data_IF_178112709118
#
_entry.id   IF_178112709118
#
_cell.length_a   1.000
_cell.length_b   1.000
_cell.length_c   1.000
_cell.angle_alpha   90.00
_cell.angle_beta   90.00
_cell.angle_gamma   90.00
#
_symmetry.space_group_name_H-M   'P 1'
#
loop_
_entity.id
_entity.type
_entity.pdbx_description
1 polymer ?
#
# COMPACT_ATOMS: atom_id res chain seq x y z
N UNK A 1 7.81 -3.49 -24.32
CA UNK A 1 8.18 -2.29 -23.88
C UNK A 1 9.00 -2.23 -24.42
N UNK A 2 9.69 -0.91 -25.61
CA UNK A 2 10.70 -0.89 -25.64
C UNK A 2 11.96 -0.70 -24.89
N UNK A 3 13.36 -1.07 -25.01
CA UNK A 3 13.96 -1.08 -24.12
C UNK A 3 14.68 0.22 -23.76
N UNK A 4 14.98 1.21 -24.61
CA UNK A 4 15.90 1.97 -24.46
C UNK A 4 14.68 2.90 -23.61
N UNK A 5 13.43 3.02 -24.05
CA UNK A 5 11.88 3.69 -23.48
C UNK A 5 12.15 3.63 -21.78
N UNK A 6 12.06 1.90 -21.59
CA UNK A 6 12.04 1.49 -20.18
C UNK A 6 13.17 2.12 -19.61
N UNK A 7 14.42 2.62 -20.23
CA UNK A 7 15.71 2.09 -19.36
C UNK A 7 15.88 4.07 -18.93
N UNK A 8 15.29 5.07 -20.01
CA UNK A 8 15.29 6.43 -19.61
C UNK A 8 14.54 6.82 -18.61
N UNK A 9 13.34 5.97 -18.70
CA UNK A 9 12.31 5.96 -17.62
C UNK A 9 13.13 6.16 -16.00
N UNK A 10 13.54 4.46 -16.17
CA UNK A 10 13.65 4.23 -14.94
C UNK A 10 15.20 5.14 -14.62
N UNK A 11 15.76 5.49 -15.28
CA UNK A 11 16.98 6.73 -15.22
C UNK A 11 16.79 7.68 -14.13
N UNK A 12 14.82 8.21 -14.03
CA UNK A 12 14.75 9.23 -13.51
C UNK A 12 14.11 8.98 -12.33
N UNK A 13 14.04 7.89 -11.63
CA UNK A 13 13.46 7.38 -11.02
C UNK A 13 13.77 6.23 -9.80
N UNK A 14 13.60 6.94 -8.28
CA UNK A 14 14.11 6.68 -7.26
C UNK A 14 12.82 5.73 -6.94
N UNK A 15 13.08 4.40 -6.91
CA UNK A 15 12.22 3.76 -5.94
C UNK A 15 12.78 3.26 -4.64
N UNK A 16 11.75 3.81 -3.52
CA UNK A 16 11.89 3.07 -2.54
C UNK A 16 10.65 1.49 -2.32
N UNK A 17 11.30 0.54 -1.62
CA UNK A 17 10.31 -0.37 -2.02
C UNK A 17 10.61 -0.88 0.00
N UNK A 18 9.25 -0.92 1.01
CA UNK A 18 9.23 -1.96 2.05
C UNK A 18 8.68 -2.83 1.91
N UNK A 19 9.02 -3.93 1.95
CA UNK A 19 8.64 -5.26 1.72
C UNK A 19 7.90 -5.89 2.26
N UNK A 20 8.36 -5.61 3.92
CA UNK A 20 7.46 -5.96 5.50
C UNK A 20 7.58 -5.03 5.71
N UNK A 21 6.70 -4.01 6.32
CA UNK A 21 6.28 -3.12 7.00
C UNK A 21 5.76 -3.93 8.78
N UNK A 22 5.08 -4.92 8.41
CA UNK A 22 4.32 -5.96 9.48
C UNK A 22 5.39 -7.20 10.22
N UNK A 23 6.30 -7.27 10.09
CA UNK A 23 6.85 -7.74 10.59
C UNK A 23 6.35 -9.39 11.65
N UNK A 24 6.03 -8.29 12.63
CA UNK A 24 5.41 -9.08 14.33
C UNK A 24 3.97 -9.74 13.67
N UNK A 25 3.54 -9.27 13.21
CA UNK A 25 1.80 -10.00 12.78
C UNK A 25 2.49 -11.03 11.65
N UNK A 26 3.10 -11.11 10.52
CA UNK A 26 3.93 -11.64 9.93
C UNK A 26 4.56 -13.22 10.63
N UNK A 27 4.85 -12.72 11.61
CA UNK A 27 5.30 -14.10 12.22
C UNK A 27 4.22 -14.91 12.94
N UNK A 28 3.01 -13.99 13.27
CA UNK A 28 2.02 -15.00 13.63
C UNK A 28 0.89 -15.57 12.63
N UNK A 29 0.92 -15.24 11.80
CA UNK A 29 0.38 -15.70 10.72
C UNK A 29 1.12 -17.00 9.81
N UNK A 30 2.38 -16.85 9.95
CA UNK A 30 3.60 -17.82 9.26
C UNK A 30 3.28 -19.21 10.33
N UNK A 31 3.09 -18.60 12.07
CA UNK A 31 2.99 -19.75 12.98
C UNK A 31 1.52 -20.23 12.66
N UNK A 32 0.66 -19.95 11.88
CA UNK A 32 -1.04 -20.53 11.35
C UNK A 32 -1.91 -19.48 12.25
N UNK A 33 -1.89 -18.85 12.77
CA UNK A 33 -3.02 -17.60 12.65
C UNK A 33 -3.30 -16.86 11.23
N UNK A 34 -3.53 -17.60 10.57
CA UNK A 34 -3.63 -17.04 8.84
C UNK A 34 -4.67 -16.15 8.89
N UNK A 35 -5.49 -15.62 9.72
CA UNK A 35 -6.75 -14.24 9.92
C UNK A 35 -5.88 -13.03 10.74
N UNK A 36 -4.70 -13.18 11.53
CA UNK A 36 -3.82 -11.63 11.94
C UNK A 36 -3.46 -11.20 10.75
N UNK A 37 -3.70 -9.58 11.37
CA UNK A 37 -3.87 -8.75 10.03
C UNK A 37 -2.76 -7.37 10.82
N UNK A 38 -2.80 -7.22 12.53
CA UNK A 38 -2.32 -6.44 13.43
C UNK A 38 -1.02 -6.70 13.36
N UNK A 39 -0.30 -5.98 13.90
CA UNK A 39 1.07 -5.92 14.48
C UNK A 39 1.49 -7.07 15.28
N UNK A 40 1.01 -8.06 16.14
CA UNK A 40 0.93 -8.71 17.19
C UNK A 40 1.17 -8.18 18.11
N UNK A 41 1.22 -6.76 18.29
CA UNK A 41 0.12 -6.05 19.38
C UNK A 41 -1.14 -5.77 19.45
N UNK A 42 -2.16 -6.40 18.33
CA UNK A 42 -3.21 -5.88 18.55
C UNK A 42 -3.84 -4.51 17.91
N UNK A 43 -2.94 -3.93 17.52
CA UNK A 43 -3.11 -2.46 16.54
C UNK A 43 -3.11 -2.94 14.78
N UNK A 44 -4.07 -2.17 14.49
CA UNK A 44 -4.04 -2.21 13.11
C UNK A 44 -3.12 -0.61 12.68
N UNK A 45 -2.48 -1.13 12.10
CA UNK A 45 -1.34 -0.35 11.44
C UNK A 45 -1.93 0.30 10.38
N UNK A 46 -3.04 0.22 9.63
CA UNK A 46 -3.71 0.94 8.63
C UNK A 46 -5.02 1.54 9.30
N UNK A 47 -5.02 2.12 10.80
CA UNK A 47 -5.90 2.82 11.51
C UNK A 47 -4.95 3.81 12.44
N UNK A 48 -3.26 3.88 12.60
CA UNK A 48 -2.94 4.34 13.22
C UNK A 48 -2.08 5.60 12.91
N UNK A 49 -2.82 6.07 11.82
CA UNK A 49 -2.15 7.59 11.19
C UNK A 49 -2.77 8.82 11.96
N UNK A 50 -2.68 9.50 11.37
CA UNK A 50 -2.97 10.79 12.58
C UNK A 50 -4.05 11.63 11.43
N UNK A 51 -4.86 11.03 10.11
CA UNK A 51 -6.02 12.06 9.27
C UNK A 51 -7.12 11.14 10.17
N UNK A 52 -8.08 11.45 11.02
CA UNK A 52 -9.60 11.32 11.07
C UNK A 52 -8.85 10.56 12.38
N UNK A 53 -7.58 10.26 12.85
CA UNK A 53 -7.80 9.56 13.86
C UNK A 53 -8.71 8.94 15.04
N UNK A 54 -9.26 7.74 15.38
CA UNK A 54 -9.78 7.55 16.41
C UNK A 54 -11.04 7.03 16.54
N UNK A 55 -11.42 7.92 15.24
CA UNK A 55 -13.05 8.05 15.03
C UNK A 55 -13.48 6.72 14.98
N UNK A 56 -14.40 6.70 15.82
CA UNK A 56 -15.13 5.21 15.39
C UNK A 56 -16.44 5.15 14.53
N UNK A 57 -16.58 4.43 13.22
CA UNK A 57 -17.97 4.46 12.97
C UNK A 57 -19.06 3.24 13.69
N UNK A 58 -20.45 3.39 12.88
CA UNK A 58 -21.37 2.47 13.52
C UNK A 58 -21.05 1.41 13.48
N UNK A 59 -20.19 0.71 12.62
CA UNK A 59 -19.82 -0.68 12.29
C UNK A 59 -18.66 -0.92 12.68
N UNK A 60 -17.81 -0.20 13.59
CA UNK A 60 -16.51 0.31 14.14
C UNK A 60 -16.31 -1.26 14.86
N UNK A 61 -15.12 -2.66 14.53
CA UNK A 61 -14.95 -3.55 15.14
C UNK A 61 -13.34 -3.53 16.08
N UNK A 62 -13.82 -3.09 17.20
CA UNK A 62 -12.40 -3.15 17.97
C UNK A 62 -11.19 -4.17 18.13
N UNK A 63 -11.73 -5.28 17.94
CA UNK A 63 -10.64 -6.21 17.07
C UNK A 63 -9.94 -6.06 16.10
N UNK A 64 -11.02 -5.71 15.20
CA UNK A 64 -10.15 -5.51 13.46
C UNK A 64 -9.32 -4.16 13.63
N UNK A 65 -10.07 -2.96 14.08
CA UNK A 65 -9.89 -1.48 13.52
C UNK A 65 -9.01 -0.93 14.75
N UNK A 66 -8.60 -1.48 15.88
CA UNK A 66 -7.94 -0.73 17.15
C UNK A 66 -6.60 -0.17 16.22
N UNK A 67 -6.99 1.21 16.40
CA UNK A 67 -6.00 2.51 16.02
C UNK A 67 -4.84 2.62 16.98
N UNK A 68 -4.91 1.80 18.39
CA UNK A 68 -3.29 2.38 19.13
C UNK A 68 -4.12 3.09 20.07
N UNK A 69 -3.27 3.54 20.91
CA UNK A 69 -3.40 4.71 21.86
C UNK A 69 -3.29 6.11 21.56
N UNK A 70 -2.36 6.61 20.42
CA UNK A 70 -2.38 7.65 19.86
C UNK A 70 -1.94 7.31 18.54
N UNK A 71 -2.21 8.79 17.70
CA UNK A 71 -1.70 8.28 15.87
C UNK A 71 -0.08 7.86 16.05
N UNK A 72 0.31 7.11 15.13
CA UNK A 72 1.81 6.81 15.43
C UNK A 72 2.21 6.29 16.77
N UNK A 73 1.23 5.84 17.17
CA UNK A 73 1.66 5.02 18.55
C UNK A 73 2.52 3.42 18.06
N UNK A 74 2.59 3.26 16.93
CA UNK A 74 3.26 2.30 16.81
C UNK A 74 4.58 2.08 15.71
N UNK A 75 5.66 1.58 16.21
CA UNK A 75 7.10 2.16 15.63
C UNK A 75 7.04 1.55 14.25
N UNK A 76 6.32 0.90 14.05
CA UNK A 76 6.01 0.47 12.21
C UNK A 76 5.75 1.71 11.38
N UNK A 77 4.41 2.25 11.85
CA UNK A 77 4.16 3.44 11.33
C UNK A 77 4.51 4.96 11.27
N UNK A 78 5.69 4.95 12.41
CA UNK A 78 6.40 5.75 12.79
C UNK A 78 7.94 5.63 12.25
N UNK A 79 8.46 4.67 11.53
CA UNK A 79 9.06 4.24 10.40
C UNK A 79 8.60 4.82 8.99
N UNK A 80 7.67 4.31 8.77
CA UNK A 80 7.35 4.70 7.40
C UNK A 80 6.25 5.78 7.38
N UNK A 81 6.03 6.94 8.35
CA UNK A 81 6.00 8.02 8.52
C UNK A 81 7.45 9.07 8.29
N UNK A 82 8.54 8.65 9.11
CA UNK A 82 9.86 9.05 8.63
C UNK A 82 10.45 9.13 7.58
N UNK A 83 10.26 7.67 6.63
CA UNK A 83 10.55 7.35 5.27
C UNK A 83 10.03 8.52 4.66
N UNK A 84 8.62 8.55 4.53
CA UNK A 84 7.35 9.59 3.40
C UNK A 84 8.08 10.82 3.55
N UNK A 85 8.34 11.49 4.76
CA UNK A 85 8.69 12.54 5.52
C UNK A 85 10.24 13.12 4.20
N UNK A 86 11.02 12.07 4.85
CA UNK A 86 12.24 12.40 4.65
C UNK A 86 12.73 12.13 2.95
N UNK A 87 11.62 11.24 2.14
CA UNK A 87 12.06 10.39 0.91
C UNK A 87 11.35 11.71 -0.09
N UNK A 88 10.28 12.70 0.65
CA UNK A 88 9.12 13.27 -0.09
C UNK A 88 8.43 12.56 -1.39
N UNK A 89 7.95 11.63 -1.64
CA UNK A 89 7.44 10.69 -2.58
C UNK A 89 6.83 11.27 -3.47
N UNK A 90 6.78 11.81 -4.90
CA UNK A 90 5.83 12.31 -6.01
C UNK A 90 4.66 11.62 -5.97
N UNK A 91 4.59 9.72 -5.74
CA UNK A 91 3.73 9.07 -5.52
C UNK A 91 4.17 7.85 -4.69
N UNK A 92 2.91 7.66 -3.89
CA UNK A 92 3.17 6.54 -2.71
C UNK A 92 1.58 5.30 -3.49
N UNK A 93 2.12 4.24 -2.82
CA UNK A 93 1.02 3.28 -3.09
C UNK A 93 1.62 2.44 -1.94
N UNK A 94 0.85 2.04 -1.20
CA UNK A 94 0.23 0.88 -0.23
C UNK A 94 -0.72 -0.46 -0.70
N UNK A 95 -0.04 -1.73 -0.51
CA UNK A 95 -0.23 -2.57 -1.21
C UNK A 95 -1.03 -3.53 -0.43
N UNK A 96 -2.46 -3.96 -0.48
CA UNK A 96 -3.28 -4.39 0.26
C UNK A 96 -3.79 -5.86 -0.26
N UNK A 97 -4.54 -6.41 0.16
CA UNK A 97 -5.42 -7.90 -0.62
C UNK A 97 -6.58 -7.54 0.42
N UNK A 98 -7.24 -9.08 -0.57
CA UNK A 98 -9.09 -9.09 -0.16
C UNK A 98 -9.71 -8.61 -0.98
N UNK A 99 -10.20 -7.96 -1.69
CA UNK A 99 -10.48 -7.37 -2.90
C UNK A 99 -9.36 -7.24 -4.30
N UNK A 100 -10.14 -7.12 -4.97
CA UNK A 100 -9.71 -5.95 -6.63
C UNK A 100 -9.76 -5.03 -6.71
N UNK A 101 -9.29 -3.75 -6.07
CA UNK A 101 -9.44 -2.60 -6.03
C UNK A 101 -8.20 -1.34 -6.53
N UNK A 102 -8.44 -0.20 -7.15
CA UNK A 102 -7.31 0.87 -7.15
C UNK A 102 -8.34 2.10 -5.95
N UNK A 103 -7.96 2.22 -5.18
CA UNK A 103 -8.50 3.12 -4.63
C UNK A 103 -7.27 4.31 -4.19
N UNK A 104 -8.13 5.19 -4.03
CA UNK A 104 -7.56 7.28 -4.02
C UNK A 104 -7.91 7.16 -2.84
N UNK A 105 -7.52 8.69 -2.41
CA UNK A 105 -8.16 9.52 -1.36
C UNK A 105 -9.70 9.72 -1.36
N UNK A 106 -10.77 10.00 -0.37
CA UNK A 106 -10.11 9.32 0.53
C UNK A 106 -10.88 8.32 1.69
N UNK A 107 -9.76 7.32 2.09
CA UNK A 107 -10.38 6.54 3.03
C UNK A 107 -11.68 6.76 4.23
N UNK A 108 -11.34 7.91 4.98
CA UNK A 108 -11.97 8.32 5.57
C UNK A 108 -13.55 9.01 5.16
N UNK A 109 -13.55 9.74 3.99
CA UNK A 109 -15.05 10.04 3.43
C UNK A 109 -15.36 9.50 2.34
N UNK A 110 -16.69 9.76 2.45
CA UNK A 110 -17.34 8.57 0.50
C UNK A 110 -17.47 10.09 -0.33
N UNK A 111 -15.98 10.27 -0.46
CA UNK A 111 -15.99 11.00 -1.83
C UNK A 111 -14.96 11.07 -2.29
N UNK A 112 -13.94 11.45 -3.88
CA UNK A 112 -12.88 11.88 -3.71
C UNK A 112 -12.80 13.09 -3.63
N UNK A 113 -10.86 13.58 -3.79
CA UNK A 113 -10.71 14.56 -3.82
C UNK A 113 -11.63 15.06 -4.91
N UNK A 114 -11.44 16.93 -4.71
CA UNK A 114 -11.47 17.84 -6.44
C UNK A 114 -10.20 18.08 -6.76
N UNK A 115 -10.58 18.38 -7.97
CA UNK A 115 -9.86 19.39 -8.85
C UNK A 115 -8.69 18.63 -9.79
N UNK A 116 -8.12 19.12 -10.58
CA UNK A 116 -7.58 18.33 -11.56
C UNK A 116 -6.33 17.18 -11.28
N UNK A 117 -5.74 17.40 -10.01
CA UNK A 117 -5.04 16.39 -9.71
C UNK A 117 -6.00 14.94 -9.18
N UNK A 118 -6.51 15.33 -8.80
CA UNK A 118 -7.74 13.98 -8.62
C UNK A 118 -8.26 13.42 -9.78
N UNK A 119 -8.47 14.15 -11.00
CA UNK A 119 -8.88 13.68 -12.08
C UNK A 119 -7.55 13.05 -12.44
N UNK A 120 -6.77 13.70 -12.88
CA UNK A 120 -5.11 12.98 -13.33
C UNK A 120 -5.49 11.19 -12.59
N UNK A 121 -5.09 11.29 -11.25
CA UNK A 121 -5.10 10.30 -10.39
C UNK A 121 -6.18 9.23 -10.95
N UNK A 122 -7.36 9.84 -11.38
CA UNK A 122 -8.59 8.71 -11.74
C UNK A 122 -8.56 8.36 -12.89
N UNK A 123 -7.65 9.29 -13.85
CA UNK A 123 -7.29 8.56 -15.33
C UNK A 123 -6.17 7.67 -15.02
N UNK A 124 -4.97 7.41 -14.14
CA UNK A 124 -4.08 6.79 -14.02
C UNK A 124 -4.36 5.67 -13.62
N UNK A 125 -5.56 5.73 -13.30
CA UNK A 125 -6.01 3.90 -12.31
C UNK A 125 -6.97 3.50 -13.07
N UNK A 126 -7.85 4.66 -14.10
CA UNK A 126 -8.48 3.78 -14.97
C UNK A 126 -7.77 2.90 -16.38
N UNK A 127 -6.80 3.75 -16.69
CA UNK A 127 -5.42 3.44 -17.24
C UNK A 127 -5.33 1.85 -16.91
N UNK A 128 -4.51 2.02 -15.46
CA UNK A 128 -3.76 0.81 -15.02
C UNK A 128 -4.60 -0.38 -14.71
N UNK A 129 -6.37 -0.17 -14.52
CA UNK A 129 -7.09 -1.21 -14.53
C UNK A 129 -7.37 -1.43 -15.74
N UNK A 130 -7.60 -1.16 -16.88
CA UNK A 130 -7.90 -1.41 -18.27
C UNK A 130 -6.87 -2.59 -18.56
N UNK A 131 -5.32 -1.97 -17.99
CA UNK A 131 -3.91 -2.97 -18.75
C UNK A 131 -3.53 -4.25 -18.09
N UNK A 132 -3.93 -4.23 -16.80
CA UNK A 132 -3.52 -5.08 -15.45
C UNK A 132 -4.42 -5.27 -14.93
N UNK A 133 -5.62 -4.77 -14.80
CA UNK A 133 -6.96 -5.55 -13.81
C UNK A 133 -7.77 -6.00 -14.56
N UNK A 134 -7.98 -5.92 -15.84
CA UNK A 134 -8.87 -6.41 -17.26
C UNK A 134 -10.24 -6.07 -16.73
N UNK A 135 -10.25 -4.53 -16.18
CA UNK A 135 -11.40 -3.69 -15.64
C UNK A 135 -11.96 -4.40 -15.05
N UNK A 136 -12.04 -5.25 -13.95
CA UNK A 136 -12.35 -6.45 -12.66
C UNK A 136 -11.94 -5.18 -11.82
N UNK A 137 -11.31 -4.21 -11.64
CA UNK A 137 -11.03 -3.64 -10.03
C UNK A 137 -11.97 -2.25 -9.69
N UNK A 138 -12.50 -2.04 -9.12
CA UNK A 138 -12.95 -0.80 -8.77
C UNK A 138 -12.10 0.25 -8.59
N UNK A 139 -12.68 1.91 -9.02
CA UNK A 139 -12.11 2.47 -8.85
C UNK A 139 -12.82 3.87 -8.19
N UNK A 140 -11.78 4.65 -7.62
CA UNK A 140 -12.73 5.66 -6.27
C UNK A 140 -12.31 5.53 -4.99
N UNK A 141 -12.88 6.67 -4.46
CA UNK A 141 -12.18 6.93 -3.09
C UNK A 141 -12.60 5.24 -2.10
N UNK A 142 -11.34 5.22 -1.09
CA UNK A 142 -11.71 4.27 -0.54
C UNK A 142 -12.92 3.87 0.38
N UNK A 143 -13.42 4.78 0.97
CA UNK A 143 -14.12 4.68 2.19
C UNK A 143 -15.65 4.96 0.92
N UNK A 144 -15.90 5.16 -0.33
CA UNK A 144 -16.87 5.26 -1.38
C UNK A 144 -16.73 4.25 -1.67
N UNK A 145 -15.72 3.53 -2.24
CA UNK A 145 -15.89 2.05 -3.23
C UNK A 145 -16.07 1.31 -2.41
N UNK A 146 -15.90 0.77 -1.06
CA UNK A 146 -15.89 -0.27 -0.25
C UNK A 146 -16.93 -0.21 0.81
N UNK A 147 -17.61 0.82 0.55
CA UNK A 147 -19.61 0.73 1.63
C UNK A 147 -18.92 0.94 3.16
N UNK A 148 -17.59 0.98 3.65
CA UNK A 148 -17.21 1.26 5.12
C UNK A 148 -16.29 2.72 4.90
N UNK A 149 -16.29 3.76 6.03
CA UNK A 149 -15.28 4.29 6.26
C UNK A 149 -14.15 4.16 6.77
N UNK A 150 -12.72 4.18 6.59
CA UNK A 150 -11.41 3.58 7.24
C UNK A 150 -10.93 4.95 7.95
N UNK A 151 -10.39 5.16 9.25
CA UNK A 151 -10.08 6.32 9.47
C UNK A 151 -8.85 6.24 10.27
N UNK A 152 -7.45 7.14 10.38
CA UNK A 152 -6.58 7.05 10.55
C UNK A 152 -4.96 5.62 9.85
N UNK A 153 -5.84 6.36 7.95
CA UNK A 153 -5.15 5.07 7.01
C UNK A 153 -3.97 6.26 6.26
N UNK A 154 -2.92 4.92 5.96
CA UNK A 154 -1.55 5.47 5.52
C UNK A 154 -1.85 6.93 3.92
N UNK A 155 -3.10 5.97 3.41
CA UNK A 155 -3.43 7.08 2.40
C UNK A 155 -3.86 8.59 2.23
N UNK A 156 -4.56 8.51 3.21
CA UNK A 156 -5.02 9.52 3.95
C UNK A 156 -3.83 11.03 4.38
N UNK A 157 -3.38 10.05 4.45
CA UNK A 157 -1.88 10.83 5.47
C UNK A 157 -1.14 11.60 4.48
N UNK A 158 -0.70 10.46 3.50
CA UNK A 158 0.15 11.16 2.49
C UNK A 158 -0.35 12.17 1.74
N UNK A 159 -1.79 12.01 1.53
CA UNK A 159 -2.42 12.95 1.23
C UNK A 159 -2.57 14.46 1.04
N UNK A 160 -3.20 14.64 2.50
CA UNK A 160 -3.46 15.06 3.39
C UNK A 160 -2.23 16.56 4.44
N UNK A 161 -1.59 15.39 4.66
CA UNK A 161 -0.34 15.82 5.36
C UNK A 161 0.87 15.79 4.44
N UNK A 162 1.35 14.89 4.17
CA UNK A 162 2.31 15.04 3.13
C UNK A 162 2.51 15.27 2.06
N UNK A 163 1.44 15.80 1.54
CA UNK A 163 0.84 16.54 0.42
C UNK A 163 1.32 15.73 -0.95
N UNK A 164 1.58 14.64 -0.90
CA UNK A 164 1.55 13.50 -1.88
C UNK A 164 1.08 13.57 -2.90
N UNK A 165 1.59 13.94 -4.48
CA UNK A 165 0.57 14.07 -5.62
C UNK A 165 -0.23 12.72 -6.01
N UNK A 166 0.15 12.15 -5.93
CA UNK A 166 -0.09 10.99 -6.12
C UNK A 166 -0.22 9.82 -5.25
N UNK A 167 -1.56 9.71 -4.13
CA UNK A 167 -1.33 8.65 -3.03
C UNK A 167 -2.42 7.38 -3.09
N UNK A 168 -1.77 6.05 -3.17
CA UNK A 168 -2.91 5.41 -3.47
C UNK A 168 -2.76 4.14 -2.89
N UNK A 169 -3.75 3.35 -2.99
CA UNK A 169 -4.18 1.88 -1.93
C UNK A 169 -4.66 1.07 -3.11
N UNK A 170 -3.60 -0.03 -3.00
CA UNK A 170 -4.05 -0.95 -4.09
C UNK A 170 -4.41 -2.45 -3.54
N UNK A 171 -5.50 -2.95 -4.14
CA UNK A 171 -6.00 -4.11 -3.36
C UNK A 171 -6.07 -5.35 -4.41
N UNK A 172 -5.06 -6.02 -4.69
CA UNK A 172 -4.56 -7.00 -5.62
C UNK A 172 -4.74 -8.18 -5.79
N UNK A 173 -5.55 -8.45 -4.89
CA UNK A 173 -5.93 -10.21 -5.27
C UNK A 173 -7.49 -9.66 -4.13
N UNK A 174 -8.46 -11.04 -4.28
CA UNK A 174 -9.30 -11.73 -3.24
C UNK A 174 -10.08 -12.19 -3.50
N UNK A 175 -10.51 -13.83 -3.30
CA UNK A 175 -11.11 -14.41 -3.27
C UNK A 175 -12.81 -14.59 -2.94
N UNK A 176 -13.46 -13.62 -3.55
CA UNK A 176 -14.68 -13.57 -3.12
C UNK A 176 -15.73 -15.08 -2.38
N UNK A 177 -15.09 -16.29 -3.06
CA UNK A 177 -15.51 -17.45 -3.10
C UNK A 177 -15.24 -18.29 -1.64
N UNK A 178 -13.93 -17.67 -1.29
CA UNK A 178 -13.09 -18.05 0.15
C UNK A 178 -14.10 -18.38 1.39
N UNK A 179 -14.50 -18.83 2.44
CA UNK A 179 -14.96 -18.96 3.73
C UNK A 179 -14.46 -17.72 4.51
N UNK A 180 -15.23 -17.53 5.22
CA UNK A 180 -15.15 -16.11 6.43
C UNK A 180 -13.61 -16.57 7.11
N UNK A 181 -13.73 -18.05 7.36
CA UNK A 181 -12.38 -18.92 8.04
C UNK A 181 -11.59 -18.99 7.24
N UNK A 182 -11.30 -19.16 5.84
CA UNK A 182 -10.41 -19.70 5.07
C UNK A 182 -9.81 -18.12 4.37
N UNK A 183 -8.66 -17.11 5.71
CA UNK A 183 -8.04 -15.91 4.86
C UNK A 183 -7.32 -16.38 4.52
N UNK A 184 -6.64 -17.57 3.92
CA UNK A 184 -5.00 -17.86 3.27
C UNK A 184 -5.73 -17.72 1.77
N UNK A 185 -6.74 -18.63 1.52
CA UNK A 185 -7.37 -18.14 0.50
C UNK A 185 -7.96 -17.07 0.19
N UNK A 186 -8.69 -16.40 0.90
CA UNK A 186 -9.66 -14.76 0.85
C UNK A 186 -8.29 -14.16 -0.12
N UNK A 187 -7.35 -14.07 1.27
CA UNK A 187 -6.20 -13.27 0.37
C UNK A 187 -4.75 -13.45 -0.14
N UNK A 188 -5.01 -14.51 -1.04
CA UNK A 188 -3.81 -15.40 -1.46
C UNK A 188 -4.47 -16.26 -2.97
N UNK A 189 -3.66 -16.10 -3.47
CA UNK A 189 -3.43 -17.30 -4.99
C UNK A 189 -3.04 -18.37 -4.50
N UNK A 190 -4.23 -19.42 -4.07
CA UNK A 190 -3.93 -21.21 -4.00
C UNK A 190 -3.41 -21.68 -5.14
N UNK A 191 -3.46 -21.17 -6.38
CA UNK A 191 -2.98 -21.85 -7.58
C UNK A 191 -1.70 -21.55 -8.17
N UNK A 192 -0.93 -21.98 -8.59
CA UNK A 192 0.44 -21.42 -9.59
C UNK A 192 -0.31 -20.86 -10.55
N UNK A 193 -1.13 -21.00 -11.35
CA UNK A 193 -1.63 -20.23 -12.44
C UNK A 193 -2.30 -18.76 -12.04
N UNK A 194 -3.03 -18.75 -11.13
CA UNK A 194 -3.51 -17.25 -10.55
C UNK A 194 -2.47 -16.84 -9.87
N UNK A 195 -1.30 -17.15 -8.98
CA UNK A 195 -0.12 -16.75 -8.71
C UNK A 195 0.50 -16.13 -9.74
N UNK A 196 0.58 -16.83 -10.90
CA UNK A 196 1.48 -16.02 -11.95
C UNK A 196 0.87 -14.92 -12.80
N UNK A 197 -0.17 -15.07 -12.44
CA UNK A 197 -1.05 -14.21 -12.98
C UNK A 197 -1.35 -12.80 -12.60
N UNK A 198 -1.53 -13.02 -11.18
CA UNK A 198 -1.49 -11.77 -10.17
C UNK A 198 -0.02 -11.17 -10.13
N UNK A 199 1.20 -12.02 -10.04
CA UNK A 199 2.37 -11.31 -10.41
C UNK A 199 2.51 -10.30 -11.23
N UNK A 200 2.29 -11.25 -12.23
CA UNK A 200 2.65 -10.41 -13.70
C UNK A 200 1.94 -9.43 -13.97
N UNK A 201 0.64 -9.34 -13.48
CA UNK A 201 -0.05 -8.05 -14.11
C UNK A 201 0.35 -7.04 -12.85
N UNK A 202 0.50 -7.44 -11.92
CA UNK A 202 0.54 -6.51 -11.06
C UNK A 202 2.34 -5.91 -10.75
N UNK A 203 3.19 -6.70 -11.23
CA UNK A 203 4.51 -5.86 -11.39
C UNK A 203 4.49 -5.13 -12.95
N UNK A 204 3.89 -5.56 -13.90
CA UNK A 204 3.11 -4.49 -14.92
C UNK A 204 2.45 -3.41 -14.60
N UNK A 205 1.85 -3.24 -13.91
CA UNK A 205 0.65 -2.62 -13.43
C UNK A 205 1.92 -1.29 -12.50
N UNK A 206 2.83 -1.51 -12.03
CA UNK A 206 3.60 -0.65 -10.95
C UNK A 206 4.53 -0.15 -12.10
N UNK A 207 4.83 -1.12 -12.82
CA UNK A 207 5.59 0.04 -14.54
C UNK A 207 5.39 0.78 -14.94
N UNK A 208 3.90 0.37 -15.14
CA UNK A 208 2.95 1.42 -15.91
C UNK A 208 2.77 2.96 -14.82
N UNK A 209 2.68 2.62 -13.43
CA UNK A 209 2.44 3.71 -12.55
C UNK A 209 3.38 4.01 -13.00
N UNK A 210 4.79 4.04 -12.83
CA UNK A 210 6.21 4.65 -12.79
C UNK A 210 5.94 5.62 -14.55
N UNK A 211 5.63 4.93 -14.73
CA UNK A 211 5.92 5.33 -16.36
C UNK A 211 4.62 6.72 -16.77
N UNK A 212 3.21 6.95 -16.19
CA UNK A 212 2.40 7.48 -16.81
C UNK A 212 2.36 8.55 -15.33
N UNK A 213 2.53 8.30 -14.33
CA UNK A 213 2.34 9.16 -13.20
C UNK A 213 3.59 10.51 -13.65
N UNK A 214 4.37 10.45 -13.97
CA UNK A 214 5.36 11.85 -14.01
C UNK A 214 4.57 12.15 -15.21
N UNK A 215 4.08 12.06 -15.99
CA UNK A 215 3.37 12.79 -17.15
C UNK A 215 2.29 13.32 -16.57
N UNK A 216 1.25 13.44 -15.57
CA UNK A 216 0.40 13.70 -15.23
C UNK A 216 1.05 14.74 -14.06
N UNK A 217 1.60 14.21 -13.25
CA UNK A 217 2.35 15.32 -12.45
C UNK A 217 3.25 16.65 -12.63
N UNK A 218 3.54 16.68 -14.10
CA UNK A 218 4.83 17.27 -14.75
C UNK A 218 3.99 18.63 -15.14
N UNK A 219 2.93 18.48 -15.53
CA UNK A 219 2.10 20.08 -15.68
C UNK A 219 1.53 20.65 -14.47
N UNK A 220 1.91 20.88 -13.23
CA UNK A 220 1.39 22.00 -12.31
C UNK A 220 3.25 22.83 -11.96
N UNK A 221 2.53 23.76 -11.70
CA UNK A 221 4.04 24.52 -11.39
C UNK A 221 3.64 24.62 -9.46
N UNK A 222 4.83 23.86 -9.51
CA UNK A 222 5.64 23.61 -7.73
C UNK A 222 5.42 25.10 -7.28
N UNK A 223 4.45 24.95 -6.20
CA UNK A 223 5.07 26.46 -5.58
C UNK A 223 5.63 25.80 -4.24
N UNK A 224 6.89 26.11 -4.53
CA UNK A 224 7.51 25.79 -2.81
C UNK A 224 7.21 26.43 -1.97
N UNK A 225 6.54 25.54 -0.65
CA UNK A 225 6.53 25.87 0.45
C UNK A 225 7.88 25.98 1.36
N UNK A 226 8.69 26.65 1.52
CA UNK A 226 9.67 26.56 2.12
C UNK A 226 9.46 27.08 3.65
N UNK A 227 8.80 26.00 4.33
CA UNK A 227 8.67 26.36 5.46
C UNK A 227 10.48 26.41 6.56
N UNK A 228 11.16 26.94 7.25
CA UNK A 228 12.12 26.82 7.80
C UNK A 228 11.83 26.16 8.60
N UNK A 229 12.97 24.97 8.65
CA UNK A 229 12.98 23.72 9.22
C UNK A 229 14.59 23.81 9.81
N UNK A 230 14.58 23.93 11.04
CA UNK A 230 15.94 23.68 12.18
C UNK A 230 16.36 22.33 12.17
N UNK A 231 17.29 22.45 11.52
CA UNK A 231 18.93 21.21 11.50
C UNK A 231 18.40 20.16 11.91
N UNK A 232 17.74 18.96 11.33
CA UNK A 232 18.06 17.61 11.21
C UNK A 232 18.79 17.36 10.79
N UNK A 233 19.77 16.23 11.73
CA UNK A 233 20.91 15.21 11.66
C UNK A 233 20.20 14.20 10.65
N UNK A 234 21.42 13.87 9.43
CA UNK A 234 21.17 12.80 8.57
C UNK A 234 20.69 11.38 9.23
N UNK A 235 19.74 10.86 8.84
CA UNK A 235 19.49 9.63 8.79
C UNK A 235 20.58 8.46 8.72
N UNK A 236 21.52 9.37 7.56
CA UNK A 236 22.88 8.34 7.22
C UNK A 236 24.01 8.43 8.28
N UNK A 237 23.93 9.47 8.82
CA UNK A 237 25.14 9.66 10.19
C UNK A 237 24.96 8.70 11.16
N UNK A 238 23.75 8.40 11.11
CA UNK A 238 23.47 7.00 12.74
C UNK A 238 22.71 5.28 11.34
N UNK A 239 23.36 5.87 10.40
CA UNK A 239 23.04 4.44 9.76
C UNK A 239 24.74 3.79 9.26
N UNK A 240 25.26 5.19 9.21
CA UNK A 240 26.78 4.39 8.44
C UNK A 240 27.81 4.28 10.11
N UNK A 241 27.18 4.79 11.20
CA UNK A 241 27.34 3.86 12.79
C UNK A 241 27.59 2.39 13.02
N UNK A 242 26.56 1.99 12.04
CA UNK A 242 25.94 0.55 12.10
C UNK A 242 26.47 -0.59 10.97
N UNK A 243 26.81 -0.10 10.06
CA UNK A 243 27.49 -0.71 8.73
C UNK A 243 28.93 -0.58 8.53
N UNK A 244 29.75 -0.18 9.18
CA UNK A 244 30.76 0.50 9.34
C UNK A 244 31.55 -0.62 9.89
N UNK A 245 30.99 -1.72 10.85
CA UNK A 245 31.90 -2.67 11.51
C UNK A 245 31.91 -3.93 11.16
N UNK A 246 31.44 -4.45 9.56
CA UNK A 246 31.06 -5.40 8.88
C UNK A 246 31.79 -5.57 7.69
N UNK A 247 32.58 -4.72 7.63
CA UNK A 247 33.38 -4.77 5.68
C UNK A 247 35.03 -5.08 6.05
N UNK A 248 34.96 -5.92 6.23
CA UNK A 248 36.76 -6.24 5.81
C UNK A 248 36.66 -8.45 5.28
N UNK A 249 36.54 -8.67 4.04
CA UNK A 249 37.65 -9.71 3.58
C UNK A 249 36.61 -10.25 2.51
N UNK A 250 37.15 -9.64 1.28
CA UNK A 250 37.64 -10.29 0.07
C UNK A 250 37.44 -8.87 -1.19
N UNK A 251 38.28 -8.32 -1.47
CA UNK A 251 38.39 -7.34 -2.60
C UNK A 251 38.33 -7.86 -3.95
N UNK A 252 37.15 -7.87 -4.57
CA UNK A 252 37.33 -7.28 -6.38
C UNK A 252 36.44 -6.75 -6.53
N UNK A 253 36.99 -5.99 -7.52
CA UNK A 253 36.55 -4.85 -8.10
C UNK A 253 35.85 -5.35 -9.15
N UNK A 254 34.65 -5.29 -9.60
CA UNK A 254 33.34 -5.74 -10.91
C UNK A 254 32.56 -4.35 -10.32
N UNK A 255 32.47 -4.27 -11.97
CA UNK A 255 31.97 -3.12 -12.71
C UNK A 255 30.56 -2.88 -12.02
N UNK A 256 30.13 -1.65 -11.45
CA UNK A 256 29.06 -1.27 -10.05
C UNK A 256 27.68 -1.41 -11.07
N UNK A 257 27.91 -1.49 -12.34
CA UNK A 257 26.79 -1.39 -13.32
C UNK A 257 26.16 -3.31 -13.41
N UNK A 258 26.93 -4.32 -13.35
CA UNK A 258 26.88 -5.33 -13.44
C UNK A 258 26.54 -6.11 -12.00
N UNK A 259 27.18 -5.24 -10.66
CA UNK A 259 26.76 -5.67 -9.77
C UNK A 259 25.22 -5.06 -9.57
N UNK A 260 24.70 -4.06 -10.14
CA UNK A 260 23.55 -3.37 -9.80
C UNK A 260 22.53 -4.23 -10.31
N UNK A 261 22.61 -4.18 -11.44
CA UNK A 261 21.65 -4.96 -12.10
C UNK A 261 21.79 -6.47 -11.84
N UNK A 262 22.49 -7.17 -11.34
CA UNK A 262 22.86 -8.38 -10.99
C UNK A 262 21.84 -8.74 -9.25
N UNK A 263 22.55 -7.87 -9.09
CA UNK A 263 21.71 -7.18 -7.18
C UNK A 263 20.00 -7.13 -7.92
N UNK A 264 19.90 -5.93 -8.74
CA UNK A 264 18.36 -5.74 -8.85
C UNK A 264 17.45 -7.51 -9.48
N UNK A 265 18.33 -7.68 -10.15
CA UNK A 265 17.55 -9.59 -10.32
C UNK A 265 17.77 -10.08 -9.33
N UNK A 266 18.44 -10.18 -8.27
CA UNK A 266 18.24 -11.24 -7.21
C UNK A 266 17.52 -10.72 -5.87
N UNK A 267 17.84 -9.29 -6.02
CA UNK A 267 16.72 -8.63 -5.13
C UNK A 267 14.88 -8.96 -5.71
N UNK A 268 14.94 -8.72 -7.03
CA UNK A 268 13.50 -9.08 -7.88
C UNK A 268 13.56 -10.70 -7.71
N UNK A 269 14.51 -11.20 -7.76
CA UNK A 269 14.38 -12.92 -6.74
C UNK A 269 14.48 -13.20 -5.38
N UNK A 270 14.68 -12.25 -4.82
CA UNK A 270 14.96 -12.72 -3.50
C UNK A 270 13.24 -12.14 -2.56
N UNK A 271 13.02 -10.74 -3.60
CA UNK A 271 11.86 -10.53 -3.83
C UNK A 271 10.38 -11.36 -3.97
N UNK A 272 11.07 -12.33 -5.42
CA UNK A 272 10.52 -13.49 -5.40
C UNK A 272 10.27 -14.49 -4.87
N UNK A 273 11.26 -14.69 -4.14
CA UNK A 273 11.86 -15.67 -2.87
C UNK A 273 10.83 -15.25 -1.47
N UNK A 274 10.37 -14.01 -1.32
CA UNK A 274 9.62 -13.54 -0.09
C UNK A 274 8.38 -13.43 -0.93
N UNK A 275 8.32 -13.82 -2.00
CA UNK A 275 6.76 -13.94 -3.12
C UNK A 275 6.84 -15.03 -3.23
N UNK A 276 7.26 -16.22 -2.56
CA UNK A 276 6.58 -17.51 -2.38
C UNK A 276 5.76 -17.24 -1.42
N UNK A 277 5.73 -16.67 -0.37
CA UNK A 277 4.23 -16.51 0.21
C UNK A 277 3.95 -14.55 -0.05
N UNK A 278 2.59 -14.38 -1.16
CA UNK A 278 2.59 -12.82 -1.00
C UNK A 278 1.96 -12.15 0.04
N UNK A 279 2.45 -11.41 0.79
CA UNK A 279 2.38 -11.34 2.34
C UNK A 279 2.65 -9.85 2.02
N UNK A 280 1.54 -9.56 1.66
CA UNK A 280 1.56 -7.48 2.31
C UNK A 280 0.44 -7.64 2.71
N UNK A 281 0.61 -6.67 4.00
CA UNK A 281 -0.36 -6.51 5.36
C UNK A 281 -1.75 -6.14 4.47
N UNK A 282 -2.83 -7.06 5.38
CA UNK A 282 -4.55 -7.42 5.04
C UNK A 282 -5.19 -6.11 5.49
N UNK A 283 -6.00 -5.76 4.90
CA UNK A 283 -7.20 -5.24 5.53
C UNK A 283 -8.61 -5.21 4.54
N UNK A 284 -9.25 -6.48 4.72
CA UNK A 284 -10.60 -6.36 3.89
C UNK A 284 -11.75 -6.66 5.11
N UNK A 285 -12.84 -6.11 5.51
CA UNK A 285 -14.18 -6.18 5.61
C UNK A 285 -15.00 -6.48 4.58
N UNK A 286 -15.67 -7.53 4.66
CA UNK A 286 -17.05 -8.45 4.38
C UNK A 286 -18.01 -7.35 4.62
N UNK A 287 -18.60 -6.67 3.94
CA UNK A 287 -20.21 -6.03 4.65
C UNK A 287 -21.12 -6.88 4.14
N UNK A 288 -21.69 -7.35 5.40
CA UNK A 288 -23.05 -7.95 5.19
C UNK A 288 -23.65 -7.52 4.99
N UNK A 289 -24.38 -7.79 3.34
CA UNK A 289 -25.62 -7.81 3.23
C UNK A 289 -26.74 -8.32 3.68
N UNK A 290 -27.23 -7.94 4.33
CA UNK A 290 -28.69 -8.41 4.73
C UNK A 290 -29.71 -9.35 3.75
N UNK A 291 -29.30 -10.66 3.94
CA UNK A 291 -30.25 -11.48 3.76
C UNK A 291 -32.01 -11.00 3.98
N UNK A 292 -32.84 -10.43 3.31
CA UNK A 292 -33.55 -10.33 3.22
C UNK A 292 -34.84 -11.22 3.39
N UNK A 293 -35.25 -11.76 4.64
CA UNK A 293 -36.21 -12.71 4.90
C UNK A 293 -37.50 -11.67 4.63
N UNK A 294 -38.15 -11.76 4.21
CA UNK A 294 -39.71 -11.11 4.64
C UNK A 294 -40.13 -11.13 5.81
N UNK A 295 -40.34 -10.45 7.07
CA UNK A 295 -41.00 -10.81 8.71
C UNK A 295 -42.46 -10.06 7.95
N UNK A 296 -42.96 -11.03 8.24
CA UNK A 296 -45.10 -10.88 7.94
C UNK A 296 -45.35 -9.79 8.99
N UNK A 297 -46.29 -9.14 8.61
CA UNK A 297 -46.57 -8.02 10.20
C UNK A 297 -47.91 -8.81 10.70
N UNK A 298 -47.43 -8.30 12.16
CA UNK A 298 -48.53 -8.66 12.97
C UNK A 298 -48.77 -6.91 13.50
N UNK A 299 -50.16 -7.06 13.29
CA UNK A 299 -50.82 -5.63 13.91
C UNK A 299 -51.18 -5.72 15.02
N UNK A 300 -51.07 -4.62 15.73
CA UNK A 300 -50.92 -4.31 17.24
C UNK A 300 -52.36 -4.52 18.53
N UNK A 301 -52.26 -4.61 19.32
CA UNK A 301 -52.89 -4.70 20.71
C UNK A 301 -52.44 -4.38 21.72
#
# INVERSE_FOLDING_TARGET
>A
MDSDFLNSTLDKLIIKVVPMENLNGRELVESGDLCERRNGRGVDLNRNWSVDWGKKEEDFDPYEENPGIAPFSEPETQIMRKLALSFDPHIWVNVHSGMEALFMPYDHKNRTPDGVMSERMKSLLENVNLLHCHQRCMIGSGGGSVGYLAHGTATDFMYDIVNVPMAFTFEIYGDETASTKDCFKMFNPTDFGTFNRVLNDWSAAFLTVFKLAPQQIGEVPYKASVSKLEKWVSIDEYLDGYLMERSSRYGKKKEVFELGMQEIRTYFRLFLLSSVLLMFMFCSRISKGKSSRPIVSAIPL
#
